data_IF_222330478656
#
_entry.id   IF_222330478656
#
_cell.length_a   1.000
_cell.length_b   1.000
_cell.length_c   1.000
_cell.angle_alpha   90.00
_cell.angle_beta   90.00
_cell.angle_gamma   90.00
#
_symmetry.space_group_name_H-M   'P 1'
#
loop_
_entity.id
_entity.type
_entity.pdbx_description
1 polymer ?
#
# COMPACT_ATOMS: atom_id res chain seq x y z
N UNK A 1 -21.30 7.06 40.26
CA UNK A 1 -20.68 7.30 38.47
C UNK A 1 -19.64 6.07 38.47
N UNK A 2 -19.92 4.83 38.27
CA UNK A 2 -19.06 4.01 37.87
C UNK A 2 -18.28 3.72 36.46
N UNK A 3 -17.00 3.91 36.02
CA UNK A 3 -16.45 3.64 35.05
C UNK A 3 -16.55 2.18 34.53
N UNK A 4 -17.30 2.22 33.18
CA UNK A 4 -17.35 0.96 32.62
C UNK A 4 -16.04 0.44 32.15
N UNK A 5 -15.23 -0.55 32.81
CA UNK A 5 -13.95 -1.43 32.41
C UNK A 5 -14.73 -2.39 31.53
N UNK A 6 -14.42 -2.35 30.25
CA UNK A 6 -14.24 -3.56 29.76
C UNK A 6 -13.57 -4.81 29.55
N UNK A 7 -14.05 -6.13 30.31
CA UNK A 7 -13.16 -6.99 30.72
C UNK A 7 -12.22 -7.46 30.10
N UNK A 8 -11.70 -7.09 28.50
CA UNK A 8 -11.10 -7.01 27.52
C UNK A 8 -9.60 -6.42 28.17
N UNK A 9 -9.33 -5.96 29.39
CA UNK A 9 -8.70 -4.69 29.56
C UNK A 9 -7.63 -5.46 30.89
N UNK A 10 -8.42 -6.44 31.46
CA UNK A 10 -8.08 -7.25 32.71
C UNK A 10 -6.77 -8.48 32.05
N UNK A 11 -7.09 -8.65 30.82
CA UNK A 11 -6.13 -9.93 30.45
C UNK A 11 -4.78 -8.85 29.40
N UNK A 12 -4.25 -7.86 29.52
CA UNK A 12 -3.73 -7.57 28.49
C UNK A 12 -2.03 -7.67 29.46
N UNK A 13 -1.36 -8.64 28.59
CA UNK A 13 0.15 -9.22 29.39
C UNK A 13 0.89 -7.88 29.23
N UNK A 14 1.28 -7.49 30.41
CA UNK A 14 2.52 -6.76 30.45
C UNK A 14 3.54 -6.89 29.57
N UNK A 15 2.87 -5.76 28.78
CA UNK A 15 4.35 -5.94 27.90
C UNK A 15 5.79 -6.02 28.37
N UNK A 16 6.92 -7.28 28.29
CA UNK A 16 8.17 -6.70 29.36
C UNK A 16 8.68 -5.39 28.06
N UNK A 17 9.32 -4.66 29.09
CA UNK A 17 9.87 -3.21 28.70
C UNK A 17 10.60 -3.79 27.22
N UNK A 18 10.20 -3.07 26.14
CA UNK A 18 10.91 -3.16 25.06
C UNK A 18 12.46 -2.59 25.16
N UNK A 19 13.58 -3.18 25.99
CA UNK A 19 14.94 -3.05 26.35
C UNK A 19 15.65 -2.80 24.81
N UNK A 20 14.85 -2.50 23.69
CA UNK A 20 15.83 -2.33 22.31
C UNK A 20 15.45 -0.92 21.83
N UNK A 21 14.49 -0.42 22.20
CA UNK A 21 13.61 0.96 22.14
C UNK A 21 14.83 1.75 21.00
N UNK A 22 15.95 2.09 21.38
CA UNK A 22 17.02 3.01 20.20
C UNK A 22 16.93 2.41 19.36
N UNK A 23 16.74 1.18 18.90
CA UNK A 23 16.89 0.26 17.72
C UNK A 23 16.17 0.50 16.80
N UNK A 24 14.73 0.03 17.27
CA UNK A 24 13.79 -0.13 16.78
C UNK A 24 12.98 1.56 16.45
N UNK A 25 13.32 2.60 17.44
CA UNK A 25 12.74 3.60 17.44
C UNK A 25 14.02 4.30 15.84
N UNK A 26 15.28 3.51 15.54
CA UNK A 26 15.87 4.39 14.65
C UNK A 26 15.55 3.74 13.10
N UNK A 27 15.39 2.48 12.99
CA UNK A 27 14.56 1.75 12.18
C UNK A 27 13.15 2.14 11.66
N UNK A 28 12.45 2.81 12.73
CA UNK A 28 11.06 3.33 12.48
C UNK A 28 11.01 4.86 11.36
N UNK A 29 12.19 5.46 12.66
CA UNK A 29 12.43 6.84 11.89
C UNK A 29 12.65 6.66 10.75
N UNK A 30 13.93 6.03 10.25
CA UNK A 30 14.21 5.53 8.95
C UNK A 30 13.26 4.95 7.89
N UNK A 31 12.69 4.44 8.08
CA UNK A 31 11.34 4.02 7.59
C UNK A 31 10.11 5.06 7.07
N UNK A 32 9.82 6.02 8.29
CA UNK A 32 9.31 7.02 8.22
C UNK A 32 9.76 8.15 7.38
N UNK A 33 10.93 8.60 7.18
CA UNK A 33 11.83 9.17 6.70
C UNK A 33 11.56 8.95 5.08
N UNK A 34 12.16 7.39 4.73
CA UNK A 34 12.38 6.95 3.56
C UNK A 34 10.46 7.52 2.74
N UNK A 35 9.65 6.63 3.54
CA UNK A 35 8.31 6.77 3.18
C UNK A 35 7.84 8.39 2.65
N UNK A 36 8.28 9.52 3.60
CA UNK A 36 8.39 10.56 3.14
C UNK A 36 8.68 11.21 2.05
N UNK A 37 10.13 10.59 1.42
CA UNK A 37 11.08 10.76 0.49
C UNK A 37 10.19 10.59 -0.76
N UNK A 38 9.76 9.42 -0.90
CA UNK A 38 9.16 8.91 -1.71
C UNK A 38 8.49 9.69 -2.10
N UNK A 39 6.82 9.90 -1.17
CA UNK A 39 5.79 10.60 -1.34
C UNK A 39 6.33 12.10 -1.70
N UNK A 40 7.00 12.88 -1.60
CA UNK A 40 7.44 13.88 -1.61
C UNK A 40 8.15 13.87 -3.54
N UNK A 41 8.96 12.99 -3.48
CA UNK A 41 9.41 12.53 -5.23
C UNK A 41 8.84 12.32 -6.17
N UNK A 42 7.20 11.43 -5.24
CA UNK A 42 6.39 11.14 -6.36
C UNK A 42 4.90 12.46 -6.52
N UNK A 43 4.86 13.62 -5.79
CA UNK A 43 4.65 14.61 -6.08
C UNK A 43 5.41 15.72 -6.83
N UNK A 44 6.67 16.08 -6.76
CA UNK A 44 7.15 16.93 -7.16
C UNK A 44 7.36 16.26 -9.12
N UNK A 45 7.43 15.09 -8.99
CA UNK A 45 7.15 14.38 -10.22
C UNK A 45 5.56 14.64 -11.41
N UNK A 46 5.31 15.32 -10.39
CA UNK A 46 3.60 15.86 -11.57
C UNK A 46 2.33 14.33 -11.57
N UNK A 47 1.90 13.73 -10.80
CA UNK A 47 1.28 12.80 -10.61
C UNK A 47 -0.04 13.34 -11.66
N UNK A 48 -0.57 12.82 -13.00
CA UNK A 48 -1.41 13.11 -13.65
C UNK A 48 -3.32 12.85 -12.84
N UNK A 49 -3.12 11.94 -12.08
CA UNK A 49 -4.52 11.85 -11.21
C UNK A 49 -4.50 12.66 -10.18
N UNK A 50 -5.47 13.21 -9.92
CA UNK A 50 -6.09 14.37 -9.00
C UNK A 50 -6.88 14.25 -8.12
N UNK A 51 -7.84 15.04 -7.45
CA UNK A 51 -8.94 14.43 -6.53
C UNK A 51 -10.33 14.11 -7.48
N UNK A 52 -10.54 15.20 -8.41
CA UNK A 52 -11.33 14.91 -9.42
C UNK A 52 -11.34 13.66 -10.07
N UNK A 53 -10.50 12.50 -10.15
CA UNK A 53 -10.22 11.18 -10.80
C UNK A 53 -9.99 10.43 -9.22
N UNK A 54 -10.50 10.29 -8.50
CA UNK A 54 -10.00 9.73 -7.36
C UNK A 54 -10.87 8.80 -7.49
N UNK A 55 -12.04 8.59 -7.72
CA UNK A 55 -12.93 7.25 -7.79
C UNK A 55 -12.26 6.49 -8.94
N UNK A 56 -11.87 6.50 -9.80
CA UNK A 56 -11.23 5.25 -10.55
C UNK A 56 -10.02 4.50 -9.85
N UNK A 57 -9.94 5.33 -8.75
CA UNK A 57 -8.18 4.89 -8.15
C UNK A 57 -8.95 3.71 -6.98
N UNK A 58 -9.40 4.52 -6.18
CA UNK A 58 -10.23 4.04 -5.29
C UNK A 58 -11.46 2.94 -5.43
N UNK A 59 -11.46 1.96 -4.66
CA UNK A 59 -12.82 1.34 -4.62
C UNK A 59 -14.42 2.17 -3.71
N UNK A 60 -15.58 1.81 -4.26
CA UNK A 60 -16.35 2.73 -3.18
C UNK A 60 -16.28 1.71 -1.90
N UNK A 61 -17.12 2.86 -1.05
CA UNK A 61 -17.27 2.32 0.57
C UNK A 61 -17.44 1.07 0.68
N UNK A 62 -16.70 0.11 1.72
CA UNK A 62 -16.90 -1.00 1.76
C UNK A 62 -18.22 -1.50 2.25
N UNK A 63 -18.96 -1.00 2.53
CA UNK A 63 -20.74 -1.13 3.08
C UNK A 63 -21.45 -1.57 1.94
N UNK A 64 -21.02 -1.49 0.45
CA UNK A 64 -21.38 -1.62 -0.74
C UNK A 64 -20.79 -2.24 -1.96
N UNK A 65 -20.27 -3.72 -1.98
CA UNK A 65 -19.58 -4.35 -2.84
C UNK A 65 -19.68 -4.19 -4.35
N UNK A 66 -18.89 -3.19 -5.23
CA UNK A 66 -19.12 -2.86 -6.58
C UNK A 66 -19.33 -4.31 -7.55
N UNK A 67 -19.95 -4.56 -8.20
CA UNK A 67 -20.01 -5.44 -8.88
C UNK A 67 -18.84 -5.60 -10.02
N UNK A 68 -18.52 -7.21 -10.27
CA UNK A 68 -16.81 -7.28 -10.88
C UNK A 68 -16.51 -6.62 -11.87
N UNK A 69 -17.78 -6.36 -12.70
CA UNK A 69 -17.63 -5.75 -14.25
C UNK A 69 -17.47 -4.41 -13.99
N UNK A 70 -18.09 -3.58 -13.15
CA UNK A 70 -17.82 -2.24 -12.57
C UNK A 70 -16.49 -1.99 -12.19
N UNK A 71 -15.93 -2.88 -11.15
CA UNK A 71 -14.75 -2.43 -11.07
C UNK A 71 -13.80 -2.82 -11.71
N UNK A 72 -13.69 -3.77 -13.23
CA UNK A 72 -12.88 -4.01 -13.82
C UNK A 72 -12.51 -2.57 -14.93
N UNK A 73 -13.71 -2.57 -15.06
CA UNK A 73 -13.86 -1.11 -16.30
C UNK A 73 -13.47 0.14 -15.30
N UNK A 74 -14.00 0.37 -14.06
CA UNK A 74 -13.07 1.54 -13.22
C UNK A 74 -11.68 0.96 -13.04
N UNK A 75 -11.44 0.36 -12.91
CA UNK A 75 -9.75 -0.03 -12.64
C UNK A 75 -8.97 -0.02 -14.22
N UNK A 76 -9.79 0.06 -15.54
CA UNK A 76 -8.96 -0.05 -16.30
C UNK A 76 -8.84 1.55 -16.87
N UNK A 77 -9.81 2.15 -16.80
CA UNK A 77 -9.66 3.50 -16.72
C UNK A 77 -8.39 4.28 -15.97
N UNK A 78 -8.74 3.92 -14.79
CA UNK A 78 -7.71 4.37 -13.57
C UNK A 78 -5.95 4.22 -14.44
N UNK A 79 -6.10 2.72 -15.13
CA UNK A 79 -4.66 2.39 -15.69
C UNK A 79 -4.27 3.24 -16.78
N UNK A 80 -5.31 3.81 -17.33
CA UNK A 80 -5.20 4.33 -18.96
C UNK A 80 -4.43 5.84 -18.26
N UNK A 81 -4.88 6.18 -17.36
CA UNK A 81 -4.65 7.27 -16.99
C UNK A 81 -2.48 7.40 -16.48
N UNK A 82 -2.73 6.30 -16.11
CA UNK A 82 -1.42 5.84 -15.20
C UNK A 82 -0.32 5.93 -16.35
N UNK A 83 -0.80 5.04 -17.25
CA UNK A 83 -0.48 4.76 -18.60
C UNK A 83 0.81 5.90 -19.47
N UNK A 84 0.34 7.31 -19.38
CA UNK A 84 0.94 8.21 -19.62
C UNK A 84 1.59 9.42 -18.37
N UNK A 85 1.02 9.03 -17.38
CA UNK A 85 1.80 9.70 -16.08
C UNK A 85 3.12 10.11 -15.62
N UNK A 86 3.60 11.55 -15.32
CA UNK A 86 5.00 11.51 -15.76
C UNK A 86 5.50 10.97 -13.89
N UNK A 87 4.39 11.06 -13.34
CA UNK A 87 5.17 10.28 -11.75
C UNK A 87 5.13 8.84 -11.80
N UNK A 88 4.75 7.85 -12.75
CA UNK A 88 4.51 6.63 -12.32
C UNK A 88 5.51 5.74 -12.22
N UNK A 89 6.70 6.31 -12.07
CA UNK A 89 8.10 5.17 -11.76
C UNK A 89 8.31 5.70 -9.82
N UNK A 90 7.48 7.30 -9.53
CA UNK A 90 7.94 7.47 -8.28
C UNK A 90 6.78 6.89 -7.67
N UNK A 91 5.83 6.56 -7.99
CA UNK A 91 4.80 6.01 -7.45
C UNK A 91 4.49 4.68 -7.59
N UNK A 92 4.87 4.27 -8.06
CA UNK A 92 5.62 2.20 -8.32
C UNK A 92 6.23 2.48 -7.12
N UNK A 93 7.43 3.33 -6.76
CA UNK A 93 8.42 2.89 -5.73
C UNK A 93 7.90 3.30 -4.27
N UNK A 94 6.69 4.37 -4.13
CA UNK A 94 6.05 4.70 -3.35
C UNK A 94 4.76 3.21 -3.30
N UNK A 95 4.18 2.68 -3.70
CA UNK A 95 3.42 1.63 -3.58
C UNK A 95 3.65 0.75 -2.97
N UNK A 96 5.81 -0.08 -3.84
CA UNK A 96 5.81 -1.30 -2.92
C UNK A 96 6.39 -1.11 -1.79
N UNK A 97 6.53 0.13 -1.74
CA UNK A 97 7.37 0.55 -0.01
C UNK A 97 6.09 0.26 0.76
N UNK A 98 4.80 0.82 0.66
CA UNK A 98 3.99 1.24 1.38
C UNK A 98 2.77 0.02 1.33
N UNK A 99 2.52 -0.44 0.03
CA UNK A 99 2.10 -2.05 0.21
C UNK A 99 0.73 -1.62 0.46
N UNK A 100 0.41 -0.71 -0.56
CA UNK A 100 -1.21 -0.52 -0.23
C UNK A 100 -2.29 -1.42 -0.36
N UNK A 101 -3.15 -1.39 1.14
CA UNK A 101 -4.14 -2.50 0.71
C UNK A 101 -5.38 -2.58 -0.97
N UNK A 102 -5.77 -1.60 -1.47
CA UNK A 102 -6.47 -1.57 -2.46
C UNK A 102 -6.10 -0.72 -3.37
N UNK A 103 -6.80 -1.10 -4.55
CA UNK A 103 -7.14 0.38 -5.66
C UNK A 103 -5.65 0.39 -6.61
N UNK A 104 -5.60 1.56 -7.58
CA UNK A 104 -4.76 1.34 -8.82
C UNK A 104 -3.62 2.18 -8.61
N UNK A 105 -2.41 1.94 -8.23
CA UNK A 105 -1.22 2.62 -8.33
C UNK A 105 0.38 2.53 -9.20
N UNK A 106 0.48 3.27 -9.85
CA UNK A 106 1.20 3.43 -11.55
C UNK A 106 0.69 2.59 -12.09
N UNK A 107 -0.20 2.51 -12.62
CA UNK A 107 -1.12 1.12 -13.34
C UNK A 107 -1.14 -0.02 -13.10
N UNK A 108 -1.02 -0.56 -11.75
CA UNK A 108 -1.42 -1.60 -11.02
C UNK A 108 -1.97 -1.64 -10.17
N UNK A 109 -3.01 -3.04 -9.78
CA UNK A 109 -3.49 -3.13 -8.63
C UNK A 109 -2.89 -3.66 -7.60
N UNK A 110 -3.64 -2.67 -6.12
CA UNK A 110 -2.84 -3.53 -5.19
C UNK A 110 -2.45 -4.69 -4.90
N UNK A 111 -3.34 -5.68 -5.49
CA UNK A 111 -2.64 -7.45 -5.23
C UNK A 111 -1.55 -7.27 -6.22
N UNK A 112 -1.32 -6.70 -7.03
CA UNK A 112 -0.56 -6.61 -8.44
C UNK A 112 1.31 -6.34 -8.04
N UNK A 113 0.72 -5.25 -7.35
CA UNK A 113 1.94 -4.07 -6.42
C UNK A 113 1.96 -5.63 -5.22
N UNK A 114 1.23 -6.22 -4.12
CA UNK A 114 1.43 -7.68 -3.54
C UNK A 114 2.57 -8.35 -4.25
N UNK A 115 1.97 -8.96 -5.30
CA UNK A 115 2.56 -9.61 -5.70
C UNK A 115 4.02 -9.17 -6.40
N UNK A 116 4.41 -8.44 -7.18
CA UNK A 116 5.45 -8.16 -7.52
C UNK A 116 6.91 -7.74 -5.90
N UNK A 117 6.17 -7.38 -4.73
CA UNK A 117 7.10 -7.39 -3.37
C UNK A 117 7.32 -8.52 -3.16
N UNK A 118 6.37 -9.89 -3.99
CA UNK A 118 6.78 -10.75 -2.90
C UNK A 118 7.46 -11.72 -3.83
N UNK A 119 7.91 -11.31 -5.28
CA UNK A 119 8.39 -12.09 -6.02
C UNK A 119 10.30 -11.80 -6.12
N UNK A 120 10.67 -10.18 -5.23
CA UNK A 120 11.94 -10.27 -4.53
C UNK A 120 12.34 -11.04 -3.21
N UNK A 121 11.50 -11.88 -2.36
CA UNK A 121 11.12 -12.57 -1.42
C UNK A 121 11.83 -14.13 -2.16
N UNK A 122 11.50 -14.44 -3.39
CA UNK A 122 11.70 -16.11 -3.67
C UNK A 122 13.32 -15.93 -3.78
N UNK A 123 13.67 -17.22 -3.01
CA UNK A 123 14.95 -17.16 -3.25
C UNK A 123 15.13 -17.69 -4.93
N UNK A 124 16.06 -17.07 -5.46
CA UNK A 124 16.71 -17.18 -6.86
C UNK A 124 16.99 -19.15 -6.94
N UNK A 125 16.44 -19.94 -7.47
CA UNK A 125 16.47 -21.52 -7.62
C UNK A 125 15.06 -22.30 -7.29
N UNK A 126 13.83 -22.02 -8.44
CA UNK A 126 13.49 -23.15 -8.87
C UNK A 126 13.01 -23.08 -10.40
N UNK A 127 13.79 -23.22 -11.26
CA UNK A 127 13.80 -23.43 -12.49
C UNK A 127 12.82 -24.25 -13.00
N UNK A 128 11.51 -24.24 -13.61
CA UNK A 128 11.02 -25.46 -13.70
C UNK A 128 11.06 -25.70 -15.45
N UNK A 129 11.71 -26.63 -15.78
CA UNK A 129 11.69 -27.36 -16.28
C UNK A 129 9.83 -28.06 -16.98
N UNK A 130 10.10 -27.41 -18.72
CA UNK A 130 9.48 -27.66 -19.07
C UNK A 130 9.00 -29.08 -20.11
N UNK A 131 8.71 -30.00 -19.72
CA UNK A 131 8.28 -31.19 -20.42
C UNK A 131 8.29 -31.46 -22.12
#
# INVERSE_FOLDING_TARGET
>A
MRRYQPAYLDDVPEVPAMTSLPTLRRVYLAHKAHRKALRVAMFAAGPACDDTTADLFTAPDAFEPEPDAVREEREAAAKQICAACPARAECLAYALFTRPAEGVWAGLTADEIRALSLYRRSPAGSGQEVA
#
